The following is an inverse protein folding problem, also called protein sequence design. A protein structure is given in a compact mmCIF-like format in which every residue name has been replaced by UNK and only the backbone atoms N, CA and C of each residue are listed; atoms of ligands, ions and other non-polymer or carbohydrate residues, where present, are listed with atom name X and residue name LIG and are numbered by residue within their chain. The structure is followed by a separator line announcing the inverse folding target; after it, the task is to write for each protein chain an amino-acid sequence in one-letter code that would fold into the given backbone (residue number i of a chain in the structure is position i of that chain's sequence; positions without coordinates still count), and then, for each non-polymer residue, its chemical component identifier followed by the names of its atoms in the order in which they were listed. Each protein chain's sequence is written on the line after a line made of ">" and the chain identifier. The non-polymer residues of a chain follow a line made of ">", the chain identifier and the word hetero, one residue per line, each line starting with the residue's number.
data_IF_539639312251
#
_entry.id   IF_539639312251
#
_cell.length_a   1.000
_cell.length_b   1.000
_cell.length_c   1.000
_cell.angle_alpha   90.00
_cell.angle_beta   90.00
_cell.angle_gamma   90.00
#
_symmetry.space_group_name_H-M   'P 1'
#
loop_
_entity.id
_entity.type
_entity.pdbx_description
1 polymer ?
#
# COMPACT_ATOMS: atom_id res chain seq x y z
N UNK A 1 -4.87 1.32 6.71
CA UNK A 1 -4.09 0.49 6.66
C UNK A 1 -4.89 -0.18 4.99
N UNK A 2 -4.01 -0.50 3.85
CA UNK A 2 -4.46 -1.26 3.03
C UNK A 2 -3.37 -2.47 3.13
N UNK A 3 -4.45 -4.07 2.12
CA UNK A 3 -3.30 -4.67 2.04
C UNK A 3 -4.62 -5.13 0.87
N UNK A 4 -2.89 -5.30 0.03
CA UNK A 4 -2.85 -5.72 -1.82
C UNK A 4 -2.36 -7.71 -1.24
N UNK A 5 -3.22 -7.92 -1.18
CA UNK A 5 -2.98 -9.60 -1.11
C UNK A 5 -3.87 -10.35 -2.52
N UNK A 6 -4.14 -11.34 -3.23
CA UNK A 6 -2.91 -11.12 -3.83
C UNK A 6 -2.66 -9.70 -4.93
N UNK A 7 -1.59 -9.16 -4.63
CA UNK A 7 -1.18 -8.04 -5.77
C UNK A 7 -1.04 -9.16 -6.94
N UNK A 8 -2.42 -8.77 -8.03
CA UNK A 8 -2.49 -9.26 -9.65
C UNK A 8 -2.50 -8.06 -10.82
N UNK A 9 -2.38 -6.83 -10.63
CA UNK A 9 -1.89 -5.72 -11.33
C UNK A 9 -1.57 -4.49 -9.98
N UNK A 10 -1.49 -3.25 -11.32
CA UNK A 10 -0.68 -2.14 -10.57
C UNK A 10 -1.79 -1.51 -10.02
N UNK A 11 -1.82 -1.18 -8.83
CA UNK A 11 -2.44 -0.18 -7.95
C UNK A 11 -1.75 1.33 -7.56
N UNK A 12 -3.05 2.40 -7.94
CA UNK A 12 -2.26 3.82 -7.68
C UNK A 12 -2.58 3.79 -6.20
N UNK A 13 -1.26 4.58 -5.29
CA UNK A 13 -1.84 4.96 -3.98
C UNK A 13 -2.07 6.44 -4.10
N UNK A 14 -1.64 7.36 -5.50
CA UNK A 14 -1.85 8.36 -5.26
C UNK A 14 -3.33 9.06 -5.33
N UNK A 15 -4.42 8.46 -4.08
CA UNK A 15 -5.50 9.12 -4.27
C UNK A 15 -5.27 10.69 -3.43
N UNK A 16 -4.87 12.07 -4.48
CA UNK A 16 -5.28 12.85 -4.41
C UNK A 16 -5.59 13.96 -5.47
N UNK A 17 -6.65 14.74 -5.68
CA UNK A 17 -6.93 15.55 -6.45
C UNK A 17 -8.12 16.00 -5.92
N UNK A 18 -9.19 15.45 -5.36
CA UNK A 18 -10.19 16.20 -4.97
C UNK A 18 -11.75 15.33 -4.43
N UNK A 19 -11.83 15.15 -3.32
CA UNK A 19 -13.13 14.42 -3.02
C UNK A 19 -13.72 15.08 -1.87
N UNK A 20 -15.10 15.18 -2.28
CA UNK A 20 -15.91 15.71 -1.65
C UNK A 20 -16.79 14.41 -0.85
N UNK A 21 -16.62 14.86 0.65
CA UNK A 21 -17.19 14.23 1.67
C UNK A 21 -18.39 14.46 1.53
N UNK A 22 -18.95 13.35 2.37
CA UNK A 22 -20.45 13.53 2.60
C UNK A 22 -21.08 14.61 3.42
N UNK A 23 -20.30 15.63 3.80
CA UNK A 23 -20.95 16.58 4.48
C UNK A 23 -21.03 18.10 3.35
N UNK A 24 -20.32 17.55 1.86
CA UNK A 24 -20.03 19.00 1.19
C UNK A 24 -19.25 19.05 1.15
N UNK A 25 -18.28 19.06 2.08
CA UNK A 25 -16.67 19.92 2.09
C UNK A 25 -15.59 18.86 0.94
N UNK A 26 -15.16 19.78 0.16
CA UNK A 26 -14.25 19.30 -0.77
C UNK A 26 -12.52 19.64 -0.72
N UNK A 27 -12.19 18.58 -0.18
CA UNK A 27 -10.57 18.48 0.13
C UNK A 27 -9.82 18.55 -1.45
N UNK A 28 -9.60 20.40 -1.81
CA UNK A 28 -7.96 20.47 -2.49
C UNK A 28 -7.09 20.12 -1.83
N UNK A 29 -5.96 19.69 -2.43
CA UNK A 29 -5.25 19.17 -2.02
C UNK A 29 -4.19 19.62 -0.55
N UNK A 30 -5.29 19.45 0.55
CA UNK A 30 -5.06 19.05 1.92
C UNK A 30 -5.54 20.21 2.56
N UNK A 31 -6.41 21.43 2.27
CA UNK A 31 -7.07 22.28 2.25
C UNK A 31 -8.71 22.43 2.31
N UNK A 32 -9.22 22.61 3.44
CA UNK A 32 -10.83 22.77 3.26
C UNK A 32 -11.17 24.12 3.36
N UNK A 33 -12.07 24.74 2.94
CA UNK A 33 -12.34 25.90 2.68
C UNK A 33 -13.27 26.57 3.97
N UNK A 34 -13.37 24.97 4.82
CA UNK A 34 -14.49 25.68 6.20
C UNK A 34 -13.61 25.11 7.61
N UNK A 35 -12.14 25.38 7.40
CA UNK A 35 -11.82 24.86 8.72
C UNK A 35 -10.31 24.21 7.87
N UNK A 36 -9.70 23.64 9.07
CA UNK A 36 -8.13 22.56 9.00
C UNK A 36 -8.81 21.56 8.99
N UNK A 37 -9.07 20.41 8.10
CA UNK A 37 -9.11 19.18 8.47
C UNK A 37 -7.90 18.66 7.63
N UNK A 38 -7.44 17.47 8.58
CA UNK A 38 -6.18 17.06 7.35
C UNK A 38 -6.45 15.63 6.55
N UNK A 39 -6.46 15.39 5.61
CA UNK A 39 -7.10 14.43 4.48
C UNK A 39 -6.39 13.25 5.25
N UNK A 40 -7.41 12.01 5.19
CA UNK A 40 -7.76 10.72 5.50
C UNK A 40 -5.91 10.24 5.13
N UNK A 41 -4.91 9.86 5.65
CA UNK A 41 -3.56 9.54 5.29
C UNK A 41 -3.82 7.81 5.71
N UNK A 42 -2.66 7.22 4.84
CA UNK A 42 -2.72 5.63 5.08
C UNK A 42 -1.59 5.21 6.10
N UNK A 43 -1.93 4.93 6.83
CA UNK A 43 -1.23 4.32 8.33
C UNK A 43 -0.17 3.29 7.82
N UNK A 44 -0.22 2.07 6.92
CA UNK A 44 0.15 0.95 6.68
C UNK A 44 -0.16 0.69 5.40
N UNK A 45 1.03 -0.12 4.42
CA UNK A 45 0.58 -0.98 3.09
C UNK A 45 1.46 -2.30 3.09
N UNK A 46 0.08 -3.27 3.36
CA UNK A 46 1.17 -4.80 2.94
C UNK A 46 0.73 -5.13 1.38
N UNK A 47 1.55 -5.77 1.17
CA UNK A 47 2.01 -6.02 -0.36
C UNK A 47 2.47 -8.11 0.02
N UNK A 48 1.55 -8.68 -1.10
CA UNK A 48 2.23 -9.99 -0.79
C UNK A 48 1.10 -10.74 -2.46
N UNK A 49 1.76 -11.78 -2.68
CA UNK A 49 1.25 -12.58 -4.37
C UNK A 49 0.26 -13.51 -3.09
N UNK A 50 0.03 -14.59 -4.25
CA UNK A 50 -1.16 -15.19 -3.57
C UNK A 50 -0.40 -17.02 -3.56
N UNK A 51 -0.85 -17.34 -2.48
CA UNK A 51 -0.45 -19.20 -2.56
C UNK A 51 -1.59 -20.20 -2.89
N UNK A 52 -1.12 -21.32 -3.06
CA UNK A 52 -2.00 -22.35 -3.29
C UNK A 52 -1.59 -22.95 -4.83
N UNK A 53 -2.31 -24.36 -5.12
CA UNK A 53 -1.76 -24.86 -6.33
C UNK A 53 -1.94 -24.00 -7.40
N UNK A 54 -2.75 -23.07 -7.59
CA UNK A 54 -2.73 -22.47 -9.05
C UNK A 54 -2.29 -20.89 -9.01
N UNK A 55 -1.32 -20.70 -8.19
CA UNK A 55 -1.14 -19.18 -7.46
C UNK A 55 -0.51 -18.67 -8.46
N UNK A 56 -1.27 -17.30 -9.50
CA UNK A 56 -0.78 -16.11 -9.95
C UNK A 56 0.79 -15.87 -9.60
N UNK A 57 1.50 -15.74 -10.57
CA UNK A 57 2.67 -15.10 -10.47
C UNK A 57 2.31 -13.50 -9.85
N UNK A 58 2.70 -12.87 -9.17
CA UNK A 58 3.17 -11.52 -8.76
C UNK A 58 4.10 -10.93 -9.34
N UNK A 59 4.05 -9.56 -10.45
CA UNK A 59 5.26 -8.74 -11.17
C UNK A 59 5.73 -8.39 -10.25
N UNK A 60 6.98 -8.52 -10.20
CA UNK A 60 8.68 -7.58 -9.50
C UNK A 60 8.04 -5.79 -9.16
N UNK A 61 7.98 -5.43 -10.76
CA UNK A 61 7.40 -4.42 -10.87
C UNK A 61 6.17 -3.77 -9.85
N UNK A 62 5.08 -4.47 -10.16
CA UNK A 62 4.13 -3.49 -9.12
C UNK A 62 4.23 -3.69 -7.50
N UNK A 63 4.89 -4.54 -7.06
CA UNK A 63 5.36 -5.00 -5.48
C UNK A 63 6.55 -3.28 -5.50
N UNK A 64 7.45 -2.96 -6.31
CA UNK A 64 8.38 -2.25 -6.56
C UNK A 64 7.69 -0.80 -6.37
N UNK A 65 6.83 -0.60 -7.32
CA UNK A 65 5.87 0.82 -7.65
C UNK A 65 5.61 1.18 -6.32
N UNK A 66 4.75 0.28 -5.89
CA UNK A 66 3.95 0.62 -4.13
C UNK A 66 5.54 0.61 -3.12
N UNK A 67 6.14 0.01 -3.40
CA UNK A 67 7.13 0.18 -2.58
C UNK A 67 7.62 1.83 -2.30
N UNK A 68 7.97 1.96 -3.53
CA UNK A 68 8.71 3.60 -4.07
C UNK A 68 7.76 4.53 -3.43
N UNK A 69 6.06 4.70 -3.56
CA UNK A 69 5.36 5.28 -2.95
C UNK A 69 5.26 5.53 -1.80
N UNK A 70 5.37 4.20 -0.89
CA UNK A 70 5.13 4.27 0.31
C UNK A 70 6.63 5.01 1.11
N UNK A 71 7.58 4.98 0.33
CA UNK A 71 9.00 5.36 0.76
C UNK A 71 8.77 6.93 0.93
N UNK A 72 7.82 7.24 -0.46
CA UNK A 72 8.33 9.13 -0.39
C UNK A 72 7.11 9.67 0.16
N UNK A 73 6.10 8.86 -0.02
CA UNK A 73 5.14 9.47 1.20
C UNK A 73 5.07 9.08 2.73
N UNK A 74 5.88 8.05 3.41
CA UNK A 74 6.46 7.78 4.62
C UNK A 74 5.39 7.19 4.86
N UNK A 75 4.86 6.23 4.52
CA UNK A 75 3.79 5.29 4.89
C UNK A 75 4.32 4.12 4.94
N UNK A 76 4.61 3.71 6.23
CA UNK A 76 5.02 2.38 6.41
C UNK A 76 4.44 1.36 5.60
N UNK A 77 5.48 0.80 4.79
CA UNK A 77 5.41 -0.72 3.85
C UNK A 77 6.22 -2.17 4.32
N UNK A 78 5.15 -3.15 4.17
CA UNK A 78 5.28 -4.63 4.77
C UNK A 78 5.26 -5.54 3.14
N UNK A 79 6.09 -6.05 2.90
CA UNK A 79 6.32 -7.02 2.12
C UNK A 79 6.00 -8.48 2.49
N UNK A 80 4.83 -9.24 2.95
CA UNK A 80 4.99 -10.12 2.75
C UNK A 80 5.44 -11.35 2.54
N UNK A 81 5.33 -11.70 0.88
CA UNK A 81 5.87 -12.66 0.42
C UNK A 81 5.67 -12.50 -1.47
N UNK A 82 6.04 -13.13 -1.51
CA UNK A 82 6.21 -13.33 -3.60
C UNK A 82 4.83 -13.94 -3.39
N UNK A 83 4.38 -15.01 -3.25
CA UNK A 83 3.06 -15.99 -3.55
C UNK A 83 3.93 -17.70 -3.56
N UNK A 84 3.28 -18.29 -4.75
CA UNK A 84 3.86 -20.13 -4.49
C UNK A 84 2.87 -20.95 -4.05
N UNK A 85 3.61 -21.87 -4.64
CA UNK A 85 2.68 -23.50 -4.35
C UNK A 85 2.31 -23.77 -2.42
N UNK A 86 3.28 -23.09 -1.95
CA UNK A 86 2.80 -22.95 -0.47
C UNK A 86 2.73 -21.56 -0.01
N UNK A 87 2.52 -21.00 1.13
CA UNK A 87 2.52 -19.78 1.89
C UNK A 87 4.22 -18.76 2.01
N UNK A 88 5.03 -19.80 1.74
CA UNK A 88 6.61 -19.25 2.26
C UNK A 88 7.30 -19.93 0.87
N UNK A 89 6.86 -20.08 0.20
CA UNK A 89 7.51 -20.42 -0.80
C UNK A 89 8.83 -19.74 -1.85
N UNK A 90 7.90 -18.39 -1.85
CA UNK A 90 8.58 -17.41 -2.55
C UNK A 90 9.62 -16.81 -1.96
N UNK A 91 9.85 -16.47 -0.61
CA UNK A 91 9.92 -15.71 0.36
C UNK A 91 9.91 -14.59 0.28
N UNK A 92 10.35 -13.66 1.05
CA UNK A 92 10.00 -12.42 1.59
C UNK A 92 10.88 -11.27 1.17
N UNK A 93 12.42 -11.78 0.34
CA UNK A 93 12.72 -10.27 -0.18
C UNK A 93 12.37 -9.59 -1.61
N UNK A 94 12.43 -7.86 -1.20
CA UNK A 94 12.17 -7.64 -2.25
C UNK A 94 12.72 -6.44 -2.18
N UNK A 95 13.79 -6.16 -3.58
CA UNK A 95 15.12 -5.78 -4.20
C UNK A 95 16.28 -5.66 -2.97
N UNK A 96 16.09 -7.17 -2.61
CA UNK A 96 17.47 -7.70 -2.06
C UNK A 96 17.69 -7.60 -0.87
N UNK A 97 16.24 -7.08 -0.42
CA UNK A 97 15.76 -6.98 1.42
C UNK A 97 14.42 -7.18 1.80
N UNK A 98 14.59 -7.75 3.60
CA UNK A 98 12.92 -7.57 4.26
C UNK A 98 12.78 -6.64 3.85
N UNK A 99 11.08 -6.03 4.05
CA UNK A 99 10.51 -4.95 4.01
C UNK A 99 9.29 -5.11 5.04
N UNK A 100 9.73 -5.17 6.36
CA UNK A 100 8.43 -5.42 7.43
C UNK A 100 8.16 -4.46 8.25
N UNK A 101 8.33 -3.13 7.89
CA UNK A 101 7.45 -1.81 8.75
C UNK A 101 6.82 -2.13 9.28
N UNK A 102 6.35 -1.89 10.68
CA UNK A 102 4.37 -1.41 11.31
C UNK A 102 3.82 -0.39 11.29
N UNK A 103 3.23 -0.13 11.22
CA UNK A 103 2.31 0.87 12.00
C UNK A 103 3.04 1.69 13.04
N UNK A 104 3.12 2.66 12.89
CA UNK A 104 3.43 3.63 14.21
C UNK A 104 2.50 3.65 14.95
N UNK A 105 2.32 3.57 16.16
CA UNK A 105 0.91 3.76 16.99
C UNK A 105 1.10 5.45 17.23
N UNK A 106 -0.76 5.58 16.68
CA UNK A 106 -1.78 6.93 16.86
C UNK A 106 -0.58 7.56 18.18
N UNK A 107 -0.48 9.09 17.84
CA UNK A 107 -0.54 9.44 19.19
C UNK A 107 -1.66 9.81 20.15
#
# INVERSE_FOLDING_TARGET
>A
WISAEPLLGPIDLSRQASQTCPNGSTYLAGYSIDGFVEPPSLDWVVVGGESGPNYRRMEAFWALDIRNECVESRVPFFFKQWGGRTPKAGGRELDGRVWDEMPRGKP
#
